data_IF_961498491516
#
_entry.id   IF_961498491516
#
_cell.length_a   1.000
_cell.length_b   1.000
_cell.length_c   1.000
_cell.angle_alpha   90.00
_cell.angle_beta   90.00
_cell.angle_gamma   90.00
#
_symmetry.space_group_name_H-M   'P 1'
#
loop_
_entity.id
_entity.type
_entity.pdbx_description
1 polymer ?
#
# COMPACT_ATOMS: atom_id res chain seq x y z
N UNK A 1 12.96 23.56 3.46
CA UNK A 1 14.24 23.17 3.66
C UNK A 1 14.48 22.71 2.21
N UNK A 2 15.64 22.80 1.40
CA UNK A 2 15.95 22.20 0.53
C UNK A 2 16.02 20.73 0.77
N UNK A 3 15.58 19.64 -0.23
CA UNK A 3 15.77 18.54 -0.67
C UNK A 3 16.93 17.93 -1.37
N UNK A 4 18.20 17.36 -0.69
CA UNK A 4 18.87 17.28 -1.07
C UNK A 4 19.46 15.97 -2.69
N UNK A 5 18.44 15.39 -2.29
CA UNK A 5 17.74 13.98 -3.42
C UNK A 5 16.88 14.22 -4.19
N UNK A 6 16.48 15.91 -4.57
CA UNK A 6 15.62 16.25 -5.52
C UNK A 6 16.07 15.86 -6.93
N UNK A 7 17.27 16.30 -6.75
CA UNK A 7 17.44 15.68 -8.81
C UNK A 7 17.97 13.98 -8.79
N UNK A 8 17.47 13.19 -8.02
CA UNK A 8 17.40 12.01 -8.00
C UNK A 8 16.14 11.52 -9.01
N UNK A 9 16.11 10.34 -9.59
CA UNK A 9 15.46 10.40 -10.61
C UNK A 9 14.02 9.19 -9.36
N UNK A 10 12.75 9.07 -9.45
CA UNK A 10 11.99 8.57 -8.41
C UNK A 10 11.86 7.29 -9.08
N UNK A 11 11.96 6.23 -8.58
CA UNK A 11 12.33 4.77 -8.49
C UNK A 11 11.13 3.63 -8.24
N UNK A 12 10.86 2.50 -8.27
CA UNK A 12 9.65 1.47 -7.55
C UNK A 12 11.43 1.20 -6.66
N UNK A 13 12.35 0.74 -6.43
CA UNK A 13 13.62 1.01 -5.46
C UNK A 13 13.84 2.53 -4.72
N UNK A 14 13.41 3.16 -4.76
CA UNK A 14 13.38 5.15 -4.32
C UNK A 14 12.22 5.21 -3.31
N UNK A 15 12.77 5.75 -2.22
CA UNK A 15 11.84 5.99 -1.36
C UNK A 15 10.67 6.33 -1.30
N UNK A 16 9.40 6.29 -1.00
CA UNK A 16 7.85 7.21 -1.07
C UNK A 16 7.95 8.15 -0.74
N UNK A 17 7.99 9.34 -1.17
CA UNK A 17 7.88 10.92 -1.02
C UNK A 17 6.41 11.23 -0.30
N UNK A 18 5.39 10.54 -0.90
CA UNK A 18 3.91 11.28 -0.39
C UNK A 18 3.01 9.88 0.29
N UNK A 19 3.65 9.09 1.30
CA UNK A 19 2.32 8.31 1.61
C UNK A 19 0.98 8.60 2.60
N UNK A 20 0.24 8.34 2.48
CA UNK A 20 -1.40 8.60 2.87
C UNK A 20 -1.67 7.33 3.47
N UNK A 21 -2.85 7.72 4.18
CA UNK A 21 -3.67 6.59 4.93
C UNK A 21 -4.35 6.02 3.71
N UNK A 22 -4.27 4.11 3.90
CA UNK A 22 -5.63 3.88 3.14
C UNK A 22 -6.44 3.42 3.79
N UNK A 23 -7.68 4.17 3.55
CA UNK A 23 -9.18 3.22 3.75
C UNK A 23 -9.54 2.51 2.69
N UNK A 24 -9.81 0.87 3.31
CA UNK A 24 -10.03 -0.19 2.46
C UNK A 24 -11.66 0.29 1.38
N UNK A 25 -12.21 -0.46 0.19
CA UNK A 25 -13.00 -0.02 -0.22
C UNK A 25 -13.11 -1.06 -1.23
N UNK A 26 -14.33 -1.85 -1.30
CA UNK A 26 -14.59 -2.30 -2.32
C UNK A 26 -14.28 -1.86 -4.17
N UNK A 27 -15.03 -0.55 -4.29
CA UNK A 27 -15.12 -0.05 -5.41
C UNK A 27 -14.47 1.38 -5.93
N UNK A 28 -13.69 1.70 -4.93
CA UNK A 28 -12.51 2.36 -5.25
C UNK A 28 -11.08 2.15 -5.04
N UNK A 29 -10.34 2.92 -6.39
CA UNK A 29 -9.30 2.23 -6.40
C UNK A 29 -8.68 3.70 -5.34
N UNK A 30 -7.18 3.15 -5.27
CA UNK A 30 -6.27 3.71 -4.10
C UNK A 30 -6.19 5.09 -5.30
N UNK A 31 -5.93 6.57 -4.71
CA UNK A 31 -5.62 7.81 -5.28
C UNK A 31 -4.13 7.75 -6.09
N UNK A 32 -3.43 6.80 -5.39
CA UNK A 32 -1.81 6.73 -6.31
C UNK A 32 -1.63 5.12 -6.15
N UNK A 33 -0.68 4.62 -7.57
CA UNK A 33 -0.49 3.50 -6.93
C UNK A 33 0.77 3.83 -6.09
N UNK A 34 0.78 2.82 -4.73
CA UNK A 34 2.02 2.69 -4.06
C UNK A 34 3.24 2.26 -4.16
N UNK A 35 4.58 1.98 -4.00
CA UNK A 35 5.58 1.32 -3.52
C UNK A 35 5.44 0.12 -2.81
N UNK A 36 4.79 0.38 -1.80
CA UNK A 36 4.19 -0.35 -0.85
C UNK A 36 3.67 -0.09 0.55
N UNK A 37 2.98 -0.99 1.15
CA UNK A 37 1.65 -0.69 2.17
C UNK A 37 2.44 -1.16 3.57
N UNK A 38 2.95 -0.30 4.32
CA UNK A 38 2.81 -0.02 5.97
C UNK A 38 1.56 -0.92 6.39
N UNK A 39 1.68 -2.06 7.71
CA UNK A 39 0.40 -2.43 8.29
C UNK A 39 0.70 -2.34 9.42
N UNK A 40 -0.48 -1.06 10.23
CA UNK A 40 0.61 -0.76 11.39
C UNK A 40 -0.64 -2.01 12.48
N UNK A 41 -1.34 -2.50 12.78
CA UNK A 41 -2.17 -3.52 13.31
C UNK A 41 -2.37 -4.72 12.28
N UNK A 42 -2.08 -5.88 12.31
CA UNK A 42 -1.99 -7.44 11.92
C UNK A 42 -3.54 -7.90 11.81
N UNK A 43 -3.47 -8.86 10.48
CA UNK A 43 -4.50 -9.16 10.22
C UNK A 43 -4.56 -9.69 8.99
N UNK A 44 -5.74 -10.01 8.52
CA UNK A 44 -5.71 -10.14 6.84
C UNK A 44 -5.63 -9.19 5.54
N UNK A 45 -5.28 -9.04 4.76
CA UNK A 45 -5.31 -7.88 3.52
C UNK A 45 -6.02 -8.30 2.38
N UNK A 46 -6.97 -7.71 2.03
CA UNK A 46 -7.31 -8.41 0.89
C UNK A 46 -6.97 -7.05 -0.28
N UNK A 47 -6.48 -7.38 -1.40
CA UNK A 47 -5.91 -6.35 -2.61
C UNK A 47 -5.71 -6.58 -3.83
N UNK A 48 -5.67 -6.02 -5.09
CA UNK A 48 -5.17 -6.13 -6.18
C UNK A 48 -4.01 -5.28 -6.38
N UNK A 49 -3.10 -5.96 -6.94
CA UNK A 49 -1.87 -5.37 -7.82
C UNK A 49 -1.98 -4.35 -8.98
N UNK A 50 -1.28 -3.46 -9.30
CA UNK A 50 -1.44 -2.36 -10.66
C UNK A 50 -2.30 -3.23 -11.84
N UNK A 51 -1.34 -4.74 -11.98
CA UNK A 51 -1.09 -5.81 -13.41
C UNK A 51 -2.05 -7.05 -13.05
N UNK A 52 -2.82 -6.60 -12.40
CA UNK A 52 -3.53 -8.04 -11.44
C UNK A 52 -4.66 -8.08 -12.00
N UNK A 53 -5.45 -8.92 -11.99
CA UNK A 53 -7.02 -9.52 -12.33
C UNK A 53 -7.92 -9.21 -11.36
N UNK A 54 -7.26 -10.30 -10.53
CA UNK A 54 -8.18 -10.71 -9.18
C UNK A 54 -7.57 -10.21 -7.97
N UNK A 55 -8.27 -10.52 -7.27
CA UNK A 55 -7.50 -9.72 -6.06
C UNK A 55 -7.10 -11.04 -5.05
N UNK A 56 -6.36 -10.99 -4.51
CA UNK A 56 -5.23 -11.68 -3.16
C UNK A 56 -5.42 -11.02 -2.06
N UNK A 57 -5.73 -11.90 -1.33
CA UNK A 57 -5.55 -11.82 0.36
C UNK A 57 -4.30 -12.29 0.84
N UNK A 58 -3.80 -11.37 1.27
CA UNK A 58 -2.51 -11.72 2.54
C UNK A 58 -3.13 -12.38 4.02
N UNK A 59 -2.86 -13.36 3.74
CA UNK A 59 -3.37 -13.66 5.74
C UNK A 59 -2.72 -13.45 6.64
N UNK A 60 -3.04 -13.28 8.04
CA UNK A 60 -2.20 -13.32 9.06
C UNK A 60 -0.89 -12.55 8.82
N UNK A 61 -1.11 -11.76 8.56
CA UNK A 61 -0.03 -10.55 8.98
C UNK A 61 0.21 -10.16 10.22
N UNK A 62 1.65 -10.30 10.82
CA UNK A 62 1.66 -9.28 11.82
C UNK A 62 1.41 -7.65 12.05
N UNK A 63 1.46 -7.57 13.37
CA UNK A 63 1.51 -5.87 13.55
C UNK A 63 3.01 -5.34 12.62
N UNK A 64 2.96 -4.14 12.65
CA UNK A 64 4.07 -3.54 12.21
C UNK A 64 4.55 -4.36 10.48
N UNK A 65 4.01 -4.66 9.76
CA UNK A 65 3.85 -5.04 8.92
C UNK A 65 4.85 -4.33 7.27
N UNK A 66 5.55 -4.55 6.65
CA UNK A 66 5.12 -4.17 5.77
C UNK A 66 5.37 -4.78 4.00
N UNK A 67 4.82 -4.92 3.16
CA UNK A 67 4.22 -5.20 2.18
C UNK A 67 4.46 -4.42 1.06
N UNK A 68 6.16 -5.16 0.13
CA UNK A 68 6.18 -4.09 -1.10
C UNK A 68 5.56 -4.48 -2.33
N UNK A 69 3.98 -4.48 -2.22
CA UNK A 69 2.89 -4.10 -3.80
C UNK A 69 2.96 -3.18 -4.07
N UNK A 70 2.70 -3.05 -5.18
CA UNK A 70 2.08 -1.90 -6.03
C UNK A 70 0.92 -2.58 -6.20
N UNK A 71 -0.37 -2.35 -4.99
CA UNK A 71 -1.81 -2.37 -5.30
C UNK A 71 -2.37 -0.94 -5.50
N UNK A 72 -3.26 -1.51 -6.97
CA UNK A 72 -4.65 -0.53 -7.71
C UNK A 72 -5.79 -0.62 -6.75
N UNK A 73 -6.10 -1.70 -5.76
CA UNK A 73 -6.99 -1.47 -4.98
C UNK A 73 -6.55 -2.26 -3.12
N UNK A 74 -7.16 -1.62 -2.55
CA UNK A 74 -7.11 -2.45 -1.08
C UNK A 74 -8.71 -2.66 -0.93
N UNK A 75 -9.42 -3.92 -1.39
CA UNK A 75 -10.80 -4.09 -0.82
C UNK A 75 -11.05 -3.70 0.73
N UNK A 76 -11.98 -3.30 1.13
CA UNK A 76 -12.79 -3.67 2.60
C UNK A 76 -13.45 -4.63 2.93
N UNK A 77 -13.53 -5.61 1.63
CA UNK A 77 -14.27 -7.09 2.16
C UNK A 77 -12.91 -8.07 2.24
N UNK A 78 -12.91 -8.89 3.06
CA UNK A 78 -11.46 -9.69 3.39
C UNK A 78 -10.27 -8.80 4.00
N UNK A 79 -10.46 -7.66 4.78
CA UNK A 79 -9.37 -7.20 5.22
C UNK A 79 -9.98 -6.98 6.60
N UNK A 80 -8.89 -7.01 7.42
CA UNK A 80 -9.31 -6.71 8.92
C UNK A 80 -8.00 -6.39 9.47
N UNK A 81 -6.62 -6.63 8.87
CA UNK A 81 -5.76 -5.37 9.31
C UNK A 81 -6.10 -4.01 9.06
N UNK A 82 -5.73 -3.17 10.20
CA UNK A 82 -5.29 -1.86 10.14
C UNK A 82 -4.36 -0.92 10.07
N UNK A 83 -4.78 0.32 10.29
CA UNK A 83 -3.74 1.48 10.54
C UNK A 83 -2.57 1.34 9.07
N UNK A 84 -3.30 0.91 7.74
CA UNK A 84 -2.56 0.89 6.74
C UNK A 84 -1.80 2.17 6.09
N UNK A 85 -0.86 2.23 5.45
CA UNK A 85 -0.07 3.70 5.06
C UNK A 85 0.56 2.76 3.84
N UNK A 86 -0.13 3.73 2.24
CA UNK A 86 0.38 3.39 0.86
C UNK A 86 1.40 4.56 1.19
N UNK A 87 2.81 3.87 0.58
CA UNK A 87 4.11 4.56 0.77
C UNK A 87 4.29 4.89 -1.34
N UNK A 88 3.76 6.25 -1.32
CA UNK A 88 3.38 6.52 -2.56
C UNK A 88 5.11 7.72 -2.99
#
# INVERSE_FOLDING_TARGET
MPDRFSAHADSPEAPATAPFPVVPSDTQELPTVPKGIYVGTGGDLTLRGVRGTADVTYRNLPDASYIAVRAQFVRATGTTATDLIAEA
#
